data_IF_385871434204
#
_entry.id   IF_385871434204
#
_cell.length_a   1.000
_cell.length_b   1.000
_cell.length_c   1.000
_cell.angle_alpha   90.00
_cell.angle_beta   90.00
_cell.angle_gamma   90.00
#
_symmetry.space_group_name_H-M   'P 1'
#
loop_
_entity.id
_entity.type
_entity.pdbx_description
1 polymer ?
#
# COMPACT_ATOMS: atom_id res chain seq x y z
N UNK A 1 -9.47 -11.13 19.47
CA UNK A 1 -10.27 -10.70 19.22
C UNK A 1 -9.63 -9.48 17.96
N UNK A 2 -9.77 -9.69 16.90
CA UNK A 2 -8.94 -8.49 15.87
C UNK A 2 -10.05 -7.37 15.40
N UNK A 3 -9.22 -6.40 16.32
CA UNK A 3 -10.11 -5.25 15.98
C UNK A 3 -10.27 -5.08 14.90
N UNK A 4 -11.46 -4.67 13.81
CA UNK A 4 -11.28 -4.82 12.16
C UNK A 4 -11.14 -3.02 12.22
N UNK A 5 -10.37 -2.56 11.10
CA UNK A 5 -10.48 -1.25 10.77
C UNK A 5 -11.95 -1.00 10.37
N UNK A 6 -12.79 0.61 10.60
CA UNK A 6 -13.75 0.62 9.94
C UNK A 6 -14.98 0.76 10.84
N UNK A 7 -15.17 0.70 12.47
CA UNK A 7 -16.34 0.96 12.92
C UNK A 7 -16.44 2.65 13.28
N UNK A 8 -15.36 3.74 13.23
CA UNK A 8 -16.25 5.09 12.67
C UNK A 8 -15.11 5.85 11.43
N UNK A 9 -15.82 5.99 10.69
CA UNK A 9 -15.56 6.89 9.41
C UNK A 9 -15.85 8.44 9.88
N UNK A 10 -15.24 9.58 8.96
CA UNK A 10 -15.69 10.70 8.74
C UNK A 10 -16.51 10.19 8.01
N UNK A 11 -17.83 11.54 8.43
CA UNK A 11 -19.05 11.60 7.82
C UNK A 11 -19.30 11.13 6.47
N UNK A 12 -18.69 11.50 5.59
CA UNK A 12 -18.75 10.68 3.99
C UNK A 12 -19.28 9.49 3.85
N UNK A 13 -18.92 8.54 4.57
CA UNK A 13 -19.14 7.35 4.40
C UNK A 13 -17.88 6.36 3.44
N UNK A 14 -17.20 7.45 2.53
CA UNK A 14 -16.35 7.02 1.14
C UNK A 14 -15.12 6.62 2.10
N UNK A 15 -15.04 5.50 1.70
CA UNK A 15 -13.26 4.90 1.92
C UNK A 15 -12.47 6.03 1.19
N UNK A 16 -11.39 6.47 2.07
CA UNK A 16 -10.46 7.12 1.33
C UNK A 16 -9.70 6.54 0.38
N UNK A 17 -9.24 7.16 -0.78
CA UNK A 17 -9.15 6.83 -1.92
C UNK A 17 -7.74 6.32 -1.46
N UNK A 18 -6.81 6.38 -0.33
CA UNK A 18 -5.44 6.11 0.39
C UNK A 18 -6.10 4.69 0.79
N UNK A 19 -6.86 4.53 1.28
CA UNK A 19 -7.22 3.21 1.95
C UNK A 19 -7.82 2.08 1.24
N UNK A 20 -8.51 2.80 0.23
CA UNK A 20 -9.01 1.96 -1.19
C UNK A 20 -8.03 1.50 -1.90
N UNK A 21 -6.45 2.10 -1.95
CA UNK A 21 -5.05 1.93 -2.57
C UNK A 21 -4.39 0.57 -1.32
N UNK A 22 -4.64 0.98 -0.58
CA UNK A 22 -4.27 0.00 0.74
C UNK A 22 -4.79 -1.49 0.66
N UNK A 23 -6.10 -1.57 0.59
CA UNK A 23 -6.61 -2.95 0.21
C UNK A 23 -6.81 -3.40 -1.04
N UNK A 24 -6.43 -2.36 -2.02
CA UNK A 24 -5.95 -2.97 -3.53
C UNK A 24 -4.54 -3.88 -3.02
N UNK A 25 -3.46 -3.05 -2.65
CA UNK A 25 -2.58 -3.64 -2.46
C UNK A 25 -2.16 -4.74 -1.70
N UNK A 26 -2.73 -4.93 -0.35
CA UNK A 26 -3.13 -6.53 0.23
C UNK A 26 -3.62 -6.85 -1.12
N UNK A 27 -4.89 -6.81 -1.73
CA UNK A 27 -5.35 -7.81 -2.18
C UNK A 27 -4.72 -7.76 -3.28
N UNK A 28 -3.50 -7.29 -3.83
CA UNK A 28 -2.57 -7.65 -4.83
C UNK A 28 -1.42 -8.70 -4.11
N UNK A 29 -1.09 -8.62 -2.97
CA UNK A 29 -0.62 -9.15 -2.15
C UNK A 29 -1.16 -10.78 -2.37
N UNK A 30 -2.23 -10.56 -1.44
CA UNK A 30 -2.64 -12.34 -1.52
C UNK A 30 -3.28 -13.11 -3.17
N UNK A 31 -3.45 -12.35 -4.11
CA UNK A 31 -4.09 -13.05 -5.12
C UNK A 31 -2.63 -13.48 -6.38
N UNK A 32 -1.76 -12.14 -6.08
CA UNK A 32 -0.88 -12.60 -7.15
C UNK A 32 0.64 -12.05 -6.17
N UNK A 33 1.07 -13.41 -5.34
CA UNK A 33 2.54 -12.32 -4.55
C UNK A 33 3.64 -12.33 -5.23
N UNK A 34 4.09 -12.93 -6.84
CA UNK A 34 4.77 -12.73 -7.57
C UNK A 34 4.75 -11.55 -8.04
N UNK A 35 4.02 -10.51 -7.97
CA UNK A 35 4.18 -9.13 -8.01
C UNK A 35 5.56 -8.63 -7.42
N UNK A 36 5.39 -8.73 -6.35
CA UNK A 36 6.76 -8.20 -4.93
C UNK A 36 7.87 -8.75 -5.34
N UNK A 37 7.52 -10.28 -5.64
CA UNK A 37 9.01 -11.02 -6.29
C UNK A 37 9.69 -10.46 -7.30
N UNK A 38 9.13 -9.94 -8.35
CA UNK A 38 9.43 -9.64 -9.71
C UNK A 38 9.76 -8.27 -9.71
N UNK A 39 9.24 -7.42 -8.74
CA UNK A 39 9.79 -6.02 -7.90
C UNK A 39 11.41 -5.79 -7.19
N UNK A 40 11.32 -7.31 -6.19
CA UNK A 40 12.63 -7.43 -6.07
C UNK A 40 13.17 -8.13 -6.35
N UNK A 41 13.28 -9.06 -7.19
CA UNK A 41 14.03 -9.59 -8.44
C UNK A 41 14.61 -9.03 -9.49
N UNK A 42 14.20 -8.71 -9.96
CA UNK A 42 14.14 -7.75 -11.13
C UNK A 42 14.41 -6.11 -11.21
N UNK A 43 14.03 -5.14 -10.06
CA UNK A 43 13.80 -3.77 -9.87
C UNK A 43 15.15 -3.98 -8.56
N UNK A 44 14.46 -4.01 -7.78
CA UNK A 44 15.81 -3.33 -6.53
C UNK A 44 17.08 -3.45 -6.62
N UNK A 45 17.39 -4.55 -7.35
CA UNK A 45 18.66 -4.85 -7.50
C UNK A 45 19.81 -3.11 -8.22
N UNK A 46 19.00 -2.50 -9.07
CA UNK A 46 19.05 -1.71 -9.77
C UNK A 46 19.10 -0.13 -8.76
N UNK A 47 17.82 -0.03 -7.93
CA UNK A 47 17.67 0.55 -6.77
C UNK A 47 18.81 0.82 -6.16
N UNK A 48 18.99 -0.83 -5.32
CA UNK A 48 20.12 -0.52 -4.28
C UNK A 48 21.49 -0.13 -5.12
N UNK A 49 21.79 -0.31 -6.16
CA UNK A 49 22.72 -0.09 -7.15
C UNK A 49 22.88 1.28 -6.86
N UNK A 50 22.19 2.08 -7.47
CA UNK A 50 21.97 3.39 -7.21
C UNK A 50 22.27 4.30 -6.03
N UNK A 51 21.11 3.61 -5.11
CA UNK A 51 21.44 4.36 -3.34
C UNK A 51 22.90 3.84 -2.91
N UNK A 52 23.99 2.61 -3.24
CA UNK A 52 24.87 2.70 -2.52
C UNK A 52 25.95 3.70 -3.50
N UNK A 53 25.82 3.68 -5.01
CA UNK A 53 26.49 5.26 -5.69
C UNK A 53 25.98 6.77 -5.25
N UNK A 54 25.05 7.00 -4.32
CA UNK A 54 24.55 7.91 -3.80
C UNK A 54 25.29 7.92 -2.33
N UNK A 55 25.41 7.25 -1.83
CA UNK A 55 26.49 7.21 -0.75
C UNK A 55 27.70 7.06 -0.50
N UNK A 56 28.10 6.71 -1.60
CA UNK A 56 29.72 6.68 -1.69
C UNK A 56 30.29 8.09 -2.60
N UNK A 57 29.04 8.60 -3.60
CA UNK A 57 29.60 9.79 -3.86
C UNK A 57 29.45 11.26 -2.50
N UNK A 58 28.82 10.94 -1.58
CA UNK A 58 28.53 11.48 -0.27
C UNK A 58 29.77 11.37 0.69
N UNK A 59 30.38 10.44 0.47
CA UNK A 59 31.72 10.56 1.30
C UNK A 59 33.07 11.22 1.16
N UNK A 60 33.25 11.74 -0.26
CA UNK A 60 34.62 11.93 -1.08
C UNK A 60 34.02 13.06 -1.93
N UNK A 61 34.54 14.21 -2.47
CA UNK A 61 34.29 14.50 -3.71
C UNK A 61 34.83 14.20 -4.77
N UNK A 62 35.78 13.20 -4.96
CA UNK A 62 36.23 12.68 -5.63
C UNK A 62 35.16 11.57 -6.62
N UNK A 63 34.50 10.48 -5.21
CA UNK A 63 33.41 10.15 -5.70
C UNK A 63 32.71 11.20 -6.39
N UNK A 64 31.53 11.97 -6.08
CA UNK A 64 30.61 12.55 -6.54
C UNK A 64 31.06 13.21 -8.40
N UNK A 65 32.78 13.34 -8.29
CA UNK A 65 32.97 13.87 -9.53
C UNK A 65 32.91 12.79 -10.82
N UNK A 66 33.46 11.46 -10.09
CA UNK A 66 33.40 10.45 -10.85
C UNK A 66 31.99 10.01 -11.46
N UNK A 67 31.02 9.83 -10.03
CA UNK A 67 29.61 9.93 -10.63
C UNK A 67 29.28 10.55 -11.61
N UNK A 68 29.38 11.84 -11.04
CA UNK A 68 28.98 13.05 -12.86
C UNK A 68 29.27 12.54 -14.04
N UNK A 69 30.84 12.16 -13.97
CA UNK A 69 31.21 11.71 -15.02
C UNK A 69 30.80 10.36 -15.84
N UNK A 70 30.27 10.06 -15.32
CA UNK A 70 29.38 8.19 -15.43
C UNK A 70 28.39 8.84 -16.51
N UNK A 71 27.73 9.87 -15.73
CA UNK A 71 26.17 10.13 -16.22
C UNK A 71 26.21 11.63 -16.74
N UNK A 72 27.28 11.99 -16.97
CA UNK A 72 27.20 13.36 -17.97
C UNK A 72 27.18 13.03 -19.25
N UNK A 73 25.98 13.72 -19.97
CA UNK A 73 25.76 13.29 -21.28
C UNK A 73 26.44 14.78 -22.28
N UNK A 74 27.50 14.74 -23.38
CA UNK A 74 28.05 15.79 -23.87
C UNK A 74 26.90 16.93 -24.35
N UNK A 75 25.71 16.20 -24.44
CA UNK A 75 24.68 17.54 -24.54
C UNK A 75 24.10 18.06 -23.57
N UNK A 76 24.41 17.86 -22.68
CA UNK A 76 23.67 18.48 -21.10
C UNK A 76 24.54 18.90 -20.39
N UNK A 77 24.36 20.69 -20.17
CA UNK A 77 25.38 21.14 -19.62
C UNK A 77 25.12 21.23 -18.24
N UNK A 78 23.72 21.47 -17.84
CA UNK A 78 23.07 20.80 -16.40
C UNK A 78 22.53 19.57 -16.27
N UNK A 79 23.71 18.82 -16.22
CA UNK A 79 23.27 17.89 -15.37
C UNK A 79 22.71 17.49 -13.90
N UNK A 80 21.75 16.89 -13.03
CA UNK A 80 21.36 16.81 -11.90
C UNK A 80 21.53 15.51 -11.85
N UNK A 81 21.89 15.02 -10.55
CA UNK A 81 22.09 13.65 -10.05
C UNK A 81 21.64 13.75 -8.94
N UNK A 82 20.23 12.08 -8.82
CA UNK A 82 19.89 12.29 -7.78
C UNK A 82 20.91 12.46 -6.59
N UNK A 83 20.75 13.00 -5.19
CA UNK A 83 21.80 13.23 -4.03
C UNK A 83 20.72 12.14 -2.70
N UNK A 84 19.36 11.83 -2.91
CA UNK A 84 18.79 10.98 -1.62
C UNK A 84 17.82 10.62 -1.97
N UNK A 85 16.83 9.62 -1.28
CA UNK A 85 15.60 9.01 -1.34
C UNK A 85 14.40 9.64 -2.21
N UNK A 86 14.42 11.16 -1.37
CA UNK A 86 13.91 12.40 -2.01
C UNK A 86 13.58 12.69 -3.47
N UNK A 87 14.85 12.92 -3.67
CA UNK A 87 15.33 13.22 -4.70
C UNK A 87 14.97 12.04 -6.34
N UNK A 88 14.73 10.83 -5.55
CA UNK A 88 14.55 9.49 -6.00
C UNK A 88 12.80 9.97 -6.45
N UNK A 89 12.20 9.68 -5.65
CA UNK A 89 10.79 9.97 -5.17
C UNK A 89 10.43 10.92 -6.13
N UNK A 90 10.74 12.59 -5.51
CA UNK A 90 10.68 13.59 -6.73
C UNK A 90 10.90 13.20 -8.07
N UNK A 91 11.80 13.14 -8.50
CA UNK A 91 11.73 12.96 -9.74
C UNK A 91 11.04 12.00 -10.33
N UNK A 92 10.29 10.60 -9.97
CA UNK A 92 9.86 9.70 -10.33
C UNK A 92 8.11 10.14 -10.24
N UNK A 93 8.09 11.15 -9.41
CA UNK A 93 6.55 11.74 -9.16
C UNK A 93 6.45 13.05 -10.52
N UNK A 94 7.99 13.74 -11.20
CA UNK A 94 7.71 14.16 -11.89
C UNK A 94 7.76 13.59 -13.20
N UNK A 95 8.59 12.75 -13.79
CA UNK A 95 8.62 12.07 -14.76
C UNK A 95 7.23 11.42 -15.19
N UNK A 96 6.26 10.83 -14.33
CA UNK A 96 5.01 10.61 -15.35
C UNK A 96 3.86 11.73 -15.33
N UNK A 97 4.25 13.77 -15.34
CA UNK A 97 3.83 14.50 -15.54
C UNK A 97 4.02 15.54 -16.25
N UNK A 98 5.31 15.07 -17.22
CA UNK A 98 5.78 16.15 -18.02
C UNK A 98 6.99 16.45 -18.49
N UNK A 99 7.84 16.09 -17.55
CA UNK A 99 9.51 16.91 -17.96
C UNK A 99 10.35 15.88 -17.25
N UNK A 100 10.97 15.66 -18.81
CA UNK A 100 12.23 14.99 -19.25
C UNK A 100 13.31 14.46 -18.49
N UNK A 101 13.55 13.32 -18.84
CA UNK A 101 14.71 12.45 -19.14
C UNK A 101 16.00 13.35 -18.88
N UNK A 102 16.05 14.30 -19.37
CA UNK A 102 16.96 15.09 -19.24
C UNK A 102 17.65 15.87 -18.18
N UNK A 103 17.12 15.92 -16.70
CA UNK A 103 17.63 16.34 -15.37
C UNK A 103 17.98 15.13 -14.74
N UNK A 104 17.96 13.75 -14.41
CA UNK A 104 18.39 13.16 -13.83
C UNK A 104 18.86 11.40 -14.33
N UNK A 105 19.56 11.51 -15.34
CA UNK A 105 20.39 10.42 -16.64
C UNK A 105 20.49 9.07 -15.44
N UNK A 106 20.67 9.53 -14.41
CA UNK A 106 20.98 8.30 -13.64
C UNK A 106 20.12 7.69 -12.80
N UNK A 107 18.85 8.17 -13.32
CA UNK A 107 16.98 7.48 -12.83
C UNK A 107 17.04 7.00 -13.73
N UNK A 108 17.62 7.29 -15.44
CA UNK A 108 16.91 6.33 -16.57
C UNK A 108 16.76 4.85 -16.22
N UNK A 109 17.82 4.03 -15.53
CA UNK A 109 17.94 2.12 -15.99
C UNK A 109 16.96 2.24 -14.35
N UNK A 110 16.74 2.86 -13.86
CA UNK A 110 15.46 2.48 -12.49
C UNK A 110 14.09 2.46 -13.02
N UNK A 111 14.05 3.73 -13.87
CA UNK A 111 13.11 4.48 -14.48
C UNK A 111 12.51 3.25 -15.54
N UNK A 112 13.12 2.96 -16.52
CA UNK A 112 12.85 1.86 -17.42
C UNK A 112 11.92 0.27 -16.89
N UNK A 113 13.20 -0.05 -16.13
CA UNK A 113 12.71 -1.31 -15.36
C UNK A 113 11.26 -1.33 -14.89
N UNK A 114 11.43 -0.22 -13.99
CA UNK A 114 10.08 -0.12 -12.79
C UNK A 114 8.83 0.13 -13.67
N UNK A 115 9.04 0.77 -14.87
CA UNK A 115 7.69 0.90 -16.08
C UNK A 115 7.58 -0.34 -16.43
N UNK A 116 8.44 -1.25 -17.35
CA UNK A 116 8.44 -2.47 -17.60
C UNK A 116 7.72 -3.13 -17.17
N UNK A 117 8.03 -3.48 -15.66
CA UNK A 117 7.56 -4.23 -14.48
C UNK A 117 5.98 -3.61 -14.14
N UNK A 118 5.46 -2.62 -13.66
CA UNK A 118 4.13 -1.82 -13.77
C UNK A 118 3.30 -2.63 -15.08
N UNK A 119 4.02 -1.94 -16.09
CA UNK A 119 3.17 -2.61 -17.48
C UNK A 119 2.58 -3.79 -17.55
N UNK A 120 3.88 -4.90 -17.26
CA UNK A 120 3.53 -6.56 -17.03
C UNK A 120 2.02 -6.51 -16.55
N UNK A 121 2.28 -5.67 -15.52
CA UNK A 121 1.05 -6.60 -14.73
C UNK A 121 -0.30 -5.41 -14.96
N UNK A 122 -0.17 -4.57 -15.70
CA UNK A 122 -1.11 -3.22 -16.15
C UNK A 122 -1.51 -2.19 -15.00
N UNK A 123 -0.46 -1.89 -13.98
CA UNK A 123 -0.62 -0.94 -12.76
C UNK A 123 0.78 -0.07 -12.89
N UNK A 124 0.96 0.44 -14.08
CA UNK A 124 1.38 1.39 -14.24
C UNK A 124 0.92 3.39 -14.06
N UNK A 125 0.81 3.06 -12.91
CA UNK A 125 0.32 4.50 -12.36
C UNK A 125 1.06 5.40 -11.60
N UNK A 126 1.24 6.62 -11.25
CA UNK A 126 2.34 7.06 -10.43
C UNK A 126 2.12 6.73 -9.14
N UNK A 127 0.75 6.79 -8.13
CA UNK A 127 1.00 5.83 -6.93
C UNK A 127 1.61 4.84 -6.50
N UNK A 128 1.59 3.88 -7.98
CA UNK A 128 2.06 2.18 -7.68
C UNK A 128 3.57 2.61 -7.54
N UNK A 129 4.25 3.35 -8.97
CA UNK A 129 5.32 3.79 -8.91
C UNK A 129 6.03 4.13 -7.69
N UNK A 130 5.61 5.07 -7.07
CA UNK A 130 5.10 5.91 -5.86
C UNK A 130 5.86 4.61 -4.89
N UNK A 131 4.77 3.52 -4.34
CA UNK A 131 4.69 2.92 -3.54
C UNK A 131 6.16 1.51 -3.54
N UNK A 132 6.32 1.36 -5.26
CA UNK A 132 6.78 0.72 -5.37
C UNK A 132 8.51 1.01 -4.63
N UNK A 133 8.95 2.26 -5.18
CA UNK A 133 10.21 3.06 -4.90
C UNK A 133 10.36 3.06 -3.42
N UNK A 134 8.96 3.86 -2.65
CA UNK A 134 9.26 3.45 -1.31
C UNK A 134 9.23 2.18 -0.67
N UNK A 135 9.02 0.95 -1.07
CA UNK A 135 8.97 -0.34 -0.73
C UNK A 135 10.44 -0.80 -0.91
N UNK A 136 10.61 -0.66 -2.41
CA UNK A 136 12.47 -0.46 -1.58
C UNK A 136 13.39 0.06 -1.18
N UNK A 137 12.87 1.63 -0.80
CA UNK A 137 13.47 2.24 0.55
C UNK A 137 13.64 1.47 1.33
N UNK A 138 12.48 0.71 1.88
CA UNK A 138 12.39 0.41 3.21
C UNK A 138 12.93 -0.84 3.56
N UNK A 139 13.10 -1.83 1.82
CA UNK A 139 13.77 -3.05 2.02
C UNK A 139 15.18 -2.55 2.19
N UNK A 140 15.97 -1.79 1.61
CA UNK A 140 17.32 -1.59 1.91
C UNK A 140 17.27 -0.89 3.58
N UNK A 141 16.98 0.20 3.97
CA UNK A 141 16.71 0.40 5.02
C UNK A 141 16.94 -0.75 6.17
N UNK A 142 16.03 -1.57 5.88
CA UNK A 142 15.57 -2.78 7.13
C UNK A 142 15.81 -3.77 7.00
N UNK A 143 16.73 -4.32 5.48
CA UNK A 143 17.01 -5.51 5.37
C UNK A 143 18.08 -5.88 6.18
N UNK A 144 19.15 -5.11 6.66
CA UNK A 144 20.09 -5.69 8.09
C UNK A 144 19.36 -6.07 8.95
N UNK A 145 18.44 -6.14 9.53
CA UNK A 145 17.26 -6.04 10.51
C UNK A 145 16.48 -7.32 10.34
N UNK A 146 15.63 -7.51 9.44
CA UNK A 146 14.18 -8.30 9.23
C UNK A 146 14.38 -9.64 8.60
N UNK A 147 16.01 -9.73 7.84
CA UNK A 147 16.20 -10.76 6.83
C UNK A 147 15.32 -11.14 5.31
N UNK A 148 15.14 -12.47 5.14
CA UNK A 148 14.54 -12.54 3.82
C UNK A 148 13.02 -12.22 3.83
N UNK A 149 12.71 -11.87 4.69
CA UNK A 149 10.68 -11.85 4.96
C UNK A 149 10.45 -10.10 4.46
N UNK A 150 11.42 -9.27 4.26
CA UNK A 150 11.01 -8.44 4.03
C UNK A 150 10.26 -7.63 2.92
N UNK A 151 11.06 -8.67 1.67
CA UNK A 151 10.44 -8.53 -0.03
C UNK A 151 8.95 -9.24 -0.05
N UNK A 152 8.14 -9.83 0.94
CA UNK A 152 6.99 -9.89 1.04
C UNK A 152 5.97 -9.24 1.23
N UNK A 153 6.35 -7.59 1.65
CA UNK A 153 5.41 -6.65 2.13
C UNK A 153 5.44 -5.76 1.44
N UNK A 154 4.88 -5.10 0.81
CA UNK A 154 4.19 -3.38 0.22
C UNK A 154 4.43 -2.69 1.55
N UNK A 155 5.32 -1.61 1.07
CA UNK A 155 5.33 -0.27 2.13
C UNK A 155 4.58 0.81 1.95
N UNK A 156 3.29 1.15 2.78
CA UNK A 156 2.37 1.70 3.06
C UNK A 156 2.91 3.39 3.28
N UNK A 157 2.43 4.09 2.11
CA UNK A 157 2.75 6.13 2.81
C UNK A 157 1.93 5.40 4.39
N UNK A 158 2.90 6.07 5.18
CA UNK A 158 2.37 5.63 6.76
C UNK A 158 1.16 6.29 6.59
N UNK A 159 -0.30 6.03 6.69
CA UNK A 159 -1.18 6.95 6.86
C UNK A 159 -0.59 7.88 8.24
N UNK A 160 -0.53 8.94 7.98
CA UNK A 160 -0.30 10.11 9.43
C UNK A 160 -1.63 9.81 10.30
N UNK A 161 -1.36 8.93 11.08
CA UNK A 161 -2.34 8.12 11.72
C UNK A 161 -2.84 9.67 12.55
N UNK A 162 -3.51 10.46 11.69
CA UNK A 162 -4.40 11.59 12.74
C UNK A 162 -5.80 10.40 13.06
N UNK A 163 -5.68 9.91 13.91
CA UNK A 163 -6.05 8.85 14.97
C UNK A 163 -6.38 9.78 15.76
N UNK A 164 -8.09 9.88 15.76
CA UNK A 164 -8.59 10.42 17.23
C UNK A 164 -6.96 10.26 18.48
N UNK A 165 -6.65 11.73 19.19
CA UNK A 165 -6.60 11.21 20.24
C UNK A 165 -7.09 10.55 21.91
N UNK A 166 -6.94 8.95 20.97
CA UNK A 166 -8.20 8.70 22.06
C UNK A 166 -7.56 8.13 23.19
N UNK A 167 -8.20 8.34 24.47
CA UNK A 167 -7.43 7.69 25.91
C UNK A 167 -6.73 6.35 26.07
N UNK A 168 -5.47 6.02 26.39
CA UNK A 168 -5.48 4.63 26.57
C UNK A 168 -6.10 3.68 27.15
N UNK A 169 -6.11 2.69 26.91
CA UNK A 169 -7.15 1.41 27.98
C UNK A 169 -6.09 1.73 28.79
N UNK A 170 -6.96 1.83 30.36
CA UNK A 170 -6.39 1.79 32.07
C UNK A 170 -7.56 0.47 32.30
N UNK A 171 -6.46 -0.62 33.07
CA UNK A 171 -7.73 -1.18 34.18
C UNK A 171 -6.86 -0.93 35.54
N UNK A 172 -6.97 -0.20 36.49
CA UNK A 172 -6.74 0.42 37.00
C UNK A 172 -6.92 -0.71 38.83
N UNK A 173 -8.37 -1.30 38.78
CA UNK A 173 -8.85 -2.18 39.73
C UNK A 173 -7.80 -3.68 39.98
N UNK A 174 -7.08 -3.68 40.88
CA UNK A 174 -6.59 -4.60 41.87
C UNK A 174 -7.10 -5.30 42.78
N UNK A 175 -7.12 -7.00 42.24
CA UNK A 175 -7.66 -8.02 42.66
C UNK A 175 -6.54 -8.86 43.49
N UNK A 176 -7.08 -9.05 44.51
CA UNK A 176 -6.11 -10.83 45.59
C UNK A 176 -7.00 -11.94 45.48
N UNK A 177 -7.03 -12.92 45.06
CA UNK A 177 -7.51 -13.99 44.83
C UNK A 177 -7.74 -14.83 46.62
N UNK A 178 -8.81 -14.51 47.48
CA UNK A 178 -8.59 -15.41 48.43
C UNK A 178 -8.66 -16.72 48.45
N UNK A 179 -7.74 -17.35 48.50
CA UNK A 179 -8.08 -19.32 48.14
C UNK A 179 -9.04 -19.89 49.13
N UNK A 180 -9.11 -19.13 50.14
CA UNK A 180 -9.82 -19.38 51.37
C UNK A 180 -11.47 -19.77 51.37
N UNK A 181 -11.96 -18.63 50.19
CA UNK A 181 -12.85 -18.17 50.67
C UNK A 181 -13.81 -17.90 48.91
N UNK A 182 -12.73 -18.35 47.88
CA UNK A 182 -13.38 -18.41 46.21
C UNK A 182 -12.21 -19.50 45.87
N UNK A 183 -13.22 -19.99 44.57
CA UNK A 183 -12.27 -21.01 44.02
C UNK A 183 -11.31 -20.03 42.92
N UNK A 184 -10.75 -20.99 42.07
CA UNK A 184 -10.15 -20.17 40.78
C UNK A 184 -11.00 -19.86 40.32
N UNK A 185 -12.12 -20.44 39.64
CA UNK A 185 -13.26 -20.46 38.52
C UNK A 185 -13.71 -18.96 39.16
N UNK A 186 -14.05 -18.93 40.20
CA UNK A 186 -15.16 -18.03 40.93
C UNK A 186 -14.51 -16.66 40.86
N UNK A 187 -12.95 -16.54 41.28
CA UNK A 187 -12.39 -15.20 40.94
C UNK A 187 -11.57 -14.98 39.26
N UNK A 188 -11.55 -15.91 38.60
CA UNK A 188 -11.42 -15.57 36.89
C UNK A 188 -12.51 -14.78 36.66
N UNK A 189 -14.15 -15.44 37.22
CA UNK A 189 -14.78 -14.48 36.57
C UNK A 189 -15.40 -13.09 37.26
N UNK A 190 -14.89 -12.79 38.49
CA UNK A 190 -15.20 -12.02 38.93
C UNK A 190 -13.98 -10.53 38.65
N UNK A 191 -12.64 -11.41 38.10
CA UNK A 191 -12.01 -10.38 37.60
C UNK A 191 -12.28 -10.16 36.01
N UNK A 192 -12.44 -11.24 35.54
CA UNK A 192 -13.00 -10.79 33.63
C UNK A 192 -14.69 -10.09 33.31
N UNK A 193 -15.51 -10.23 34.96
CA UNK A 193 -16.19 -9.23 34.93
C UNK A 193 -15.87 -7.70 35.07
N UNK A 194 -15.43 -7.63 35.66
CA UNK A 194 -14.87 -6.45 35.85
C UNK A 194 -14.07 -5.52 34.59
N UNK A 195 -13.17 -6.48 34.13
CA UNK A 195 -12.06 -6.44 32.89
C UNK A 195 -13.34 -5.64 32.02
N UNK A 196 -14.08 -6.55 31.62
CA UNK A 196 -15.02 -6.49 30.28
C UNK A 196 -16.37 -5.07 31.37
N UNK A 197 -16.66 -4.69 32.05
CA UNK A 197 -17.23 -3.03 32.73
C UNK A 197 -16.62 -2.60 31.99
N UNK A 198 -15.04 -2.51 32.62
CA UNK A 198 -14.21 -1.34 31.81
C UNK A 198 -13.75 -1.49 30.84
N UNK A 199 -13.71 -2.10 29.92
CA UNK A 199 -13.55 -2.17 28.25
C UNK A 199 -14.67 -1.85 28.04
N UNK A 200 -15.69 -1.65 28.12
CA UNK A 200 -17.04 -1.28 27.40
C UNK A 200 -17.10 0.10 28.05
N UNK A 201 -17.15 0.93 29.19
CA UNK A 201 -16.79 1.66 29.59
C UNK A 201 -15.52 3.09 28.58
N UNK A 202 -14.49 2.38 28.35
CA UNK A 202 -13.75 2.72 27.44
C UNK A 202 -14.55 2.76 26.12
N UNK A 203 -14.78 1.51 25.46
CA UNK A 203 -15.20 1.66 24.06
C UNK A 203 -16.18 2.86 23.99
N UNK A 204 -17.12 2.63 24.94
CA UNK A 204 -18.26 4.13 24.91
C UNK A 204 -17.49 5.41 25.25
N UNK A 205 -16.41 5.65 25.95
CA UNK A 205 -15.65 7.28 25.83
C UNK A 205 -15.45 7.20 24.61
N UNK A 206 -13.98 6.37 23.93
CA UNK A 206 -13.85 6.30 22.40
C UNK A 206 -14.96 7.13 21.47
N UNK A 207 -16.44 6.12 21.58
CA UNK A 207 -17.42 6.63 20.47
C UNK A 207 -18.06 7.88 20.83
N UNK A 208 -17.89 8.06 22.04
CA UNK A 208 -18.40 9.30 22.08
C UNK A 208 -17.18 10.72 21.77
N UNK A 209 -16.23 10.84 21.76
CA UNK A 209 -15.11 11.41 21.23
C UNK A 209 -14.88 11.51 19.56
N UNK A 210 -15.56 9.96 19.42
CA UNK A 210 -15.16 9.92 17.91
C UNK A 210 -16.66 11.10 17.53
N UNK A 211 -17.53 10.65 18.13
CA UNK A 211 -19.11 12.00 17.87
C UNK A 211 -18.99 12.65 18.05
N UNK A 212 -18.30 12.96 19.24
CA UNK A 212 -17.88 14.71 19.37
C UNK A 212 -16.94 15.46 17.87
N UNK A 213 -16.03 14.58 17.33
CA UNK A 213 -15.47 15.02 16.50
C UNK A 213 -16.26 14.72 14.64
N UNK A 214 -17.22 14.71 15.06
CA UNK A 214 -18.39 13.96 14.03
C UNK A 214 -18.13 13.01 13.09
N UNK A 215 -17.36 12.61 13.62
CA UNK A 215 -16.98 10.70 12.74
C UNK A 215 -18.66 9.83 12.90
N UNK A 216 -18.90 9.45 11.66
CA UNK A 216 -20.17 8.26 11.80
C UNK A 216 -19.68 7.11 11.50
N UNK A 217 -20.77 6.39 12.01
CA UNK A 217 -20.60 4.64 12.03
C UNK A 217 -20.38 3.95 10.87
N UNK A 218 -18.96 3.44 10.58
CA UNK A 218 -18.64 3.14 8.34
C UNK A 218 -19.92 2.21 8.45
N UNK A 219 -20.44 2.74 7.47
CA UNK A 219 -21.47 1.24 6.21
C UNK A 219 -20.56 0.31 6.26
N UNK A 220 -20.87 -0.81 7.18
CA UNK A 220 -20.37 -2.15 6.67
C UNK A 220 -21.15 -2.52 5.54
N UNK A 221 -20.28 -2.29 4.28
CA UNK A 221 -20.36 -3.35 3.32
C UNK A 221 -19.10 -2.72 2.26
N UNK A 222 -17.73 -2.83 2.49
CA UNK A 222 -16.98 -2.92 2.48
C UNK A 222 -16.72 -4.64 1.19
N UNK A 223 -17.63 -4.74 0.16
CA UNK A 223 -17.14 -5.88 -0.65
C UNK A 223 -15.68 -6.07 -0.91
N UNK A 224 -15.00 -6.59 0.08
CA UNK A 224 -13.61 -7.25 -0.39
C UNK A 224 -13.02 -7.69 -1.82
N UNK A 225 -14.57 -8.37 -1.88
CA UNK A 225 -14.63 -9.15 -3.10
C UNK A 225 -14.66 -8.48 -4.42
N UNK A 226 -15.20 -7.11 -4.68
CA UNK A 226 -14.93 -5.96 -5.65
C UNK A 226 -13.81 -5.50 -5.88
N UNK A 227 -12.79 -5.36 -4.95
CA UNK A 227 -11.45 -5.35 -5.15
C UNK A 227 -10.63 -6.68 -5.73
N UNK A 228 -10.90 -7.95 -5.04
CA UNK A 228 -10.31 -8.84 -5.87
C UNK A 228 -10.88 -9.52 -7.10
N UNK A 229 -11.97 -9.00 -7.74
CA UNK A 229 -12.19 -8.83 -8.84
C UNK A 229 -11.81 -8.20 -9.57
N UNK A 230 -11.67 -7.04 -9.28
CA UNK A 230 -10.91 -6.09 -9.76
C UNK A 230 -9.17 -6.35 -10.22
N UNK A 231 -8.56 -6.79 -9.06
CA UNK A 231 -7.18 -7.63 -9.08
C UNK A 231 -7.47 -8.83 -10.28
N UNK A 232 -8.30 -9.28 -10.30
CA UNK A 232 -8.39 -10.51 -11.71
C UNK A 232 -8.44 -10.07 -13.05
N UNK A 233 -8.88 -8.77 -12.67
CA UNK A 233 -9.72 -8.70 -14.03
C UNK A 233 -7.76 -7.68 -14.74
N UNK A 234 -7.45 -6.92 -13.99
CA UNK A 234 -6.36 -5.69 -14.34
C UNK A 234 -5.10 -6.69 -14.31
N UNK A 235 -4.61 -7.62 -13.49
CA UNK A 235 -3.61 -7.72 -12.71
C UNK A 235 -3.56 -8.96 -13.20
N UNK A 236 -4.34 -10.43 -13.40
CA UNK A 236 -4.42 -11.35 -13.99
C UNK A 236 -4.77 -11.40 -15.27
N UNK A 237 -5.23 -10.77 -15.83
CA UNK A 237 -5.97 -10.59 -17.03
C UNK A 237 -7.56 -11.18 -17.57
N UNK A 238 -7.84 -11.53 -16.21
CA UNK A 238 -9.24 -11.98 -16.27
C UNK A 238 -9.86 -11.28 -17.30
N UNK A 239 -11.49 -12.17 -17.95
CA UNK A 239 -12.48 -11.16 -18.48
C UNK A 239 -13.34 -10.90 -17.71
N UNK A 240 -14.28 -10.34 -17.88
CA UNK A 240 -15.78 -9.67 -16.77
C UNK A 240 -16.75 -10.90 -17.03
N UNK A 241 -16.65 -11.66 -17.97
CA UNK A 241 -17.40 -13.27 -18.20
C UNK A 241 -16.48 -14.01 -17.45
N UNK A 242 -15.32 -14.37 -17.41
CA UNK A 242 -14.93 -15.57 -16.81
C UNK A 242 -15.29 -14.87 -14.87
N UNK A 243 -14.82 -13.91 -14.86
CA UNK A 243 -15.15 -13.21 -12.93
C UNK A 243 -16.55 -13.66 -13.00
N UNK A 244 -17.44 -13.22 -13.68
CA UNK A 244 -18.94 -13.31 -13.77
C UNK A 244 -19.55 -14.63 -13.06
N UNK A 245 -18.52 -15.68 -14.22
CA UNK A 245 -19.14 -17.09 -14.08
C UNK A 245 -18.47 -17.66 -12.70
N UNK A 246 -17.04 -17.45 -12.01
CA UNK A 246 -16.23 -17.85 -11.18
C UNK A 246 -17.14 -17.81 -9.71
N UNK A 247 -17.69 -16.14 -9.61
CA UNK A 247 -18.69 -15.82 -8.45
C UNK A 247 -19.56 -15.97 -8.66
N UNK A 248 -20.82 -16.23 -9.66
CA UNK A 248 -21.84 -16.44 -9.83
C UNK A 248 -22.52 -15.21 -9.89
N UNK A 249 -22.08 -14.56 -10.13
CA UNK A 249 -22.45 -12.60 -10.42
C UNK A 249 -23.14 -12.88 -11.94
N UNK A 250 -23.33 -11.64 -12.13
CA UNK A 250 -24.06 -11.13 -13.46
C UNK A 250 -22.35 -10.50 -13.75
N UNK A 251 -22.37 -10.34 -15.29
CA UNK A 251 -21.09 -9.48 -16.02
C UNK A 251 -21.43 -8.14 -15.11
N UNK A 252 -22.63 -7.43 -15.65
CA UNK A 252 -23.12 -5.93 -15.27
C UNK A 252 -22.48 -6.04 -13.74
N UNK A 253 -22.62 -6.70 -13.08
CA UNK A 253 -22.16 -6.39 -11.20
C UNK A 253 -20.80 -6.69 -11.69
N UNK A 254 -20.38 -7.63 -12.34
CA UNK A 254 -18.45 -7.22 -11.88
C UNK A 254 -18.23 -5.85 -12.90
N UNK A 255 -18.99 -5.36 -14.11
CA UNK A 255 -18.04 -4.40 -14.75
C UNK A 255 -18.61 -2.99 -13.89
N UNK A 256 -19.36 -2.71 -13.22
CA UNK A 256 -19.57 -2.07 -12.35
C UNK A 256 -18.63 -1.81 -11.10
N UNK A 257 -18.49 -3.10 -10.20
CA UNK A 257 -17.57 -2.83 -9.50
C UNK A 257 -15.95 -2.93 -10.02
N UNK A 258 -15.70 -2.94 -11.02
CA UNK A 258 -14.56 -2.76 -11.59
C UNK A 258 -14.04 -1.28 -11.89
N UNK A 259 -15.59 -0.62 -12.82
CA UNK A 259 -15.31 0.49 -12.82
C UNK A 259 -15.30 1.46 -11.46
N UNK A 260 -15.93 1.36 -10.26
CA UNK A 260 -15.63 1.58 -9.01
C UNK A 260 -15.02 1.36 -8.50
N UNK A 261 -13.90 0.57 -7.93
CA UNK A 261 -12.97 0.32 -7.57
C UNK A 261 -11.73 1.31 -8.32
N UNK A 262 -11.97 1.03 -9.69
CA UNK A 262 -10.58 1.73 -10.36
C UNK A 262 -10.76 3.24 -10.33
N UNK A 263 -11.87 3.88 -10.16
CA UNK A 263 -12.20 5.21 -9.94
C UNK A 263 -11.50 5.34 -8.74
N UNK A 264 -12.19 4.66 -7.75
CA UNK A 264 -11.36 4.69 -6.48
C UNK A 264 -10.37 4.59 -5.65
N UNK A 265 -9.35 4.30 -6.54
CA UNK A 265 -7.90 3.85 -6.25
C UNK A 265 -7.38 4.74 -7.39
N UNK A 266 -7.54 5.76 -8.18
CA UNK A 266 -7.19 6.02 -8.77
C UNK A 266 -6.34 5.44 -10.22
N UNK A 267 -6.57 4.21 -10.86
CA UNK A 267 -6.19 3.12 -11.54
C UNK A 267 -6.94 3.22 -12.96
N UNK A 268 -6.76 3.33 -14.07
CA UNK A 268 -7.42 3.10 -14.90
C UNK A 268 -7.69 1.78 -15.36
N UNK A 269 -8.65 1.03 -16.02
CA UNK A 269 -9.29 -0.30 -15.63
C UNK A 269 -8.18 -0.52 -17.57
N UNK A 270 -8.00 -1.71 -16.82
CA UNK A 270 -7.23 -2.79 -18.07
C UNK A 270 -8.23 -2.89 -19.83
N UNK A 271 -7.68 -2.19 -20.74
CA UNK A 271 -8.74 -2.53 -22.10
C UNK A 271 -8.92 -3.76 -22.07
N UNK A 272 -10.66 -3.74 -22.31
CA UNK A 272 -10.89 -4.99 -23.18
C UNK A 272 -9.74 -5.28 -24.24
N UNK A 273 -9.71 -6.20 -24.36
CA UNK A 273 -9.55 -7.19 -25.52
C UNK A 273 -10.40 -7.09 -26.68
N UNK A 274 -10.06 -6.63 -27.44
CA UNK A 274 -10.81 -6.48 -28.74
C UNK A 274 -11.42 -7.77 -28.82
N UNK A 275 -12.32 -8.52 -28.55
CA UNK A 275 -12.98 -9.72 -29.23
C UNK A 275 -13.82 -9.37 -30.66
N UNK A 276 -12.82 -9.38 -31.13
CA UNK A 276 -13.53 -9.12 -32.85
C UNK A 276 -14.54 -10.01 -32.95
N UNK A 277 -16.06 -10.07 -33.65
CA UNK A 277 -16.76 -10.68 -33.43
C UNK A 277 -16.52 -11.57 -35.08
N UNK A 278 -16.14 -12.55 -35.34
CA UNK A 278 -15.85 -13.23 -36.57
C UNK A 278 -16.51 -12.77 -37.42
N UNK A 279 -16.02 -11.68 -38.76
CA UNK A 279 -16.51 -11.52 -40.05
C UNK A 279 -17.20 -12.96 -40.57
N UNK A 280 -18.39 -13.20 -40.94
CA UNK A 280 -18.78 -14.53 -41.46
C UNK A 280 -18.70 -13.61 -43.31
N UNK A 281 -17.55 -14.60 -43.74
CA UNK A 281 -17.07 -14.59 -45.26
C UNK A 281 -17.93 -15.66 -45.18
#
# INVERSE_FOLDING_TARGET
>A
MNLAYGEMEPQDNIISKENARNIFLNTIKKEMPEILHTLYNNVYSIYKQLIIEIEEAKKVQTNYISRLNKYKNKKNEFTILAWNDKDIEDAINHYINELTDEFYPDLIPLKDELIKWAERYNINCSWILETAIETMSHWYRLSPYVGSKIYEEWQYRGVVFWGLDLPLFEFPEKFKWDIAFETEKQFKEKVQAKFNEYLNKYIEKCKMEAQEKNYVKGTEKRQVEHFEWFVRYQVQGWSKEKIAREYHVTRQNVSNAINEIADLVGLEPRPTSKGGRPKKG
#
